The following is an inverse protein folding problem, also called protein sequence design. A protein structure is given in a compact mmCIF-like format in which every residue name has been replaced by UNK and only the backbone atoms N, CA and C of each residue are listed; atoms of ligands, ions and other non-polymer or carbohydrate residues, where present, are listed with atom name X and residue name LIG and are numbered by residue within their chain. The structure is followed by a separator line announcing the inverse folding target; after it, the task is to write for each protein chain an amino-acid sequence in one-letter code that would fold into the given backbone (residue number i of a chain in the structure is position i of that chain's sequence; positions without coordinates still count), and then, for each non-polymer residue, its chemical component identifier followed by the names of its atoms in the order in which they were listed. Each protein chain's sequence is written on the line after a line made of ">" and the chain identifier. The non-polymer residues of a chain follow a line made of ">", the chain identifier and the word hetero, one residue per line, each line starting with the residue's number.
data_IF_851241348111
#
_entry.id   IF_851241348111
#
_cell.length_a   1.000
_cell.length_b   1.000
_cell.length_c   1.000
_cell.angle_alpha   90.00
_cell.angle_beta   90.00
_cell.angle_gamma   90.00
#
_symmetry.space_group_name_H-M   'P 1'
#
loop_
_entity.id
_entity.type
_entity.pdbx_description
1 polymer ?
#
# COMPACT_ATOMS: atom_id res chain seq x y z
N UNK A 1 -9.73 1.45 -51.77
CA UNK A 1 -8.93 1.27 -50.79
C UNK A 1 -7.16 1.93 -50.73
N UNK A 2 -6.91 2.44 -51.48
CA UNK A 2 -5.46 2.98 -52.02
C UNK A 2 -5.84 4.22 -51.06
N UNK A 3 -6.89 5.00 -51.08
CA UNK A 3 -6.78 6.44 -50.66
C UNK A 3 -7.15 6.72 -48.99
N UNK A 4 -7.69 5.74 -48.80
CA UNK A 4 -7.19 5.69 -46.88
C UNK A 4 -6.02 5.25 -46.32
N UNK A 5 -5.34 4.67 -46.99
CA UNK A 5 -3.49 3.95 -46.66
C UNK A 5 -2.77 5.14 -47.13
N UNK A 6 -3.16 6.18 -48.24
CA UNK A 6 -2.22 7.03 -48.43
C UNK A 6 -2.23 8.22 -47.74
N UNK A 7 -3.63 8.47 -47.03
CA UNK A 7 -3.77 9.74 -45.88
C UNK A 7 -3.51 9.07 -44.74
N UNK A 8 -3.44 7.90 -44.03
CA UNK A 8 -2.72 7.23 -43.16
C UNK A 8 -1.43 7.74 -43.09
N UNK A 9 -0.62 7.40 -44.31
CA UNK A 9 0.44 7.46 -44.39
C UNK A 9 0.96 8.80 -44.01
N UNK A 10 0.55 10.02 -45.16
CA UNK A 10 0.63 11.30 -44.68
C UNK A 10 0.19 11.82 -43.80
N UNK A 11 -0.28 11.69 -42.93
CA UNK A 11 -1.10 11.86 -41.66
C UNK A 11 0.08 11.20 -40.26
N UNK A 12 0.93 9.90 -40.75
CA UNK A 12 1.78 9.50 -39.86
C UNK A 12 3.25 10.49 -40.62
N UNK A 13 3.14 10.80 -41.63
CA UNK A 13 4.89 11.79 -41.89
C UNK A 13 4.68 13.08 -41.23
N UNK A 14 3.34 13.85 -41.41
CA UNK A 14 3.09 15.28 -41.08
C UNK A 14 3.03 15.18 -39.08
N UNK A 15 2.90 14.05 -38.89
CA UNK A 15 2.77 13.63 -37.11
C UNK A 15 4.55 14.11 -36.61
N UNK A 16 4.39 15.52 -35.76
CA UNK A 16 5.44 16.11 -34.79
C UNK A 16 5.61 14.96 -33.84
N UNK A 17 6.56 13.86 -34.63
CA UNK A 17 7.14 13.18 -33.37
C UNK A 17 8.41 13.19 -32.71
N UNK A 18 8.14 13.61 -30.94
CA UNK A 18 9.21 13.27 -30.44
C UNK A 18 10.03 12.17 -29.49
N UNK A 19 10.58 11.95 -29.03
CA UNK A 19 11.36 10.86 -28.02
C UNK A 19 10.58 10.02 -27.14
N UNK A 20 9.71 11.06 -26.56
CA UNK A 20 9.39 11.23 -25.30
C UNK A 20 8.04 11.22 -25.80
N UNK A 21 7.49 10.53 -26.39
CA UNK A 21 5.91 10.66 -27.16
C UNK A 21 5.45 9.12 -26.68
N UNK A 22 4.01 9.22 -25.89
CA UNK A 22 4.18 8.01 -25.07
C UNK A 22 2.84 7.14 -26.79
N UNK A 23 2.83 5.95 -26.58
CA UNK A 23 2.19 4.95 -27.79
C UNK A 23 0.83 5.23 -27.96
N UNK A 24 0.67 5.58 -26.82
CA UNK A 24 -1.45 6.16 -26.73
C UNK A 24 -1.52 7.42 -27.49
N UNK A 25 -0.29 8.52 -27.09
CA UNK A 25 -0.46 9.83 -27.91
C UNK A 25 -0.62 9.19 -29.45
N UNK A 26 0.52 8.62 -29.96
CA UNK A 26 0.89 8.18 -30.82
C UNK A 26 -0.27 7.91 -31.93
N UNK A 27 -0.78 6.60 -31.02
CA UNK A 27 -1.93 5.95 -31.92
C UNK A 27 -3.17 6.84 -31.67
N UNK A 28 -3.57 7.47 -30.96
CA UNK A 28 -4.70 8.71 -31.10
C UNK A 28 -4.34 9.62 -32.49
N UNK A 29 -3.21 10.15 -32.77
CA UNK A 29 -2.78 10.77 -33.65
C UNK A 29 -3.06 10.31 -35.31
N UNK A 30 -2.54 9.12 -34.97
CA UNK A 30 -2.70 8.41 -36.39
C UNK A 30 -3.83 7.84 -36.87
N UNK A 31 -5.32 7.48 -35.76
CA UNK A 31 -6.42 7.28 -35.91
C UNK A 31 -6.97 8.28 -36.13
N UNK A 32 -7.08 9.10 -35.73
CA UNK A 32 -8.17 10.57 -36.16
C UNK A 32 -8.84 10.49 -37.45
N UNK A 33 -7.61 11.02 -38.29
CA UNK A 33 -7.78 10.45 -40.12
C UNK A 33 -8.59 9.20 -40.00
N UNK A 34 -8.45 8.31 -39.49
CA UNK A 34 -8.67 7.16 -39.92
C UNK A 34 -10.40 6.84 -39.29
N UNK A 35 -10.76 7.26 -38.22
CA UNK A 35 -11.80 7.30 -37.52
C UNK A 35 -12.77 8.34 -38.42
N UNK A 36 -12.31 9.54 -38.81
CA UNK A 36 -13.35 10.65 -39.53
C UNK A 36 -13.77 9.88 -40.18
N UNK A 37 -13.34 8.58 -41.34
CA UNK A 37 -13.97 8.09 -42.25
C UNK A 37 -15.11 7.20 -42.08
N UNK A 38 -15.17 6.95 -40.76
CA UNK A 38 -16.67 5.78 -40.15
C UNK A 38 -17.47 6.83 -40.16
N UNK A 39 -18.62 6.06 -40.09
CA UNK A 39 -20.00 6.39 -39.95
C UNK A 39 -20.46 7.00 -38.85
N UNK A 40 -21.20 8.13 -38.77
CA UNK A 40 -21.50 9.31 -38.04
C UNK A 40 -21.58 8.78 -36.79
N UNK A 41 -22.55 7.39 -36.63
CA UNK A 41 -23.17 7.21 -35.49
C UNK A 41 -22.00 6.13 -34.57
N UNK A 42 -20.94 5.39 -35.51
CA UNK A 42 -20.04 5.06 -34.92
C UNK A 42 -18.67 5.39 -34.42
N UNK A 43 -18.49 6.60 -35.13
CA UNK A 43 -17.89 7.81 -34.54
C UNK A 43 -18.47 8.34 -33.20
N UNK A 44 -19.54 9.22 -33.13
CA UNK A 44 -20.20 9.48 -31.75
C UNK A 44 -20.00 8.69 -30.46
N UNK A 45 -20.03 6.97 -30.80
CA UNK A 45 -20.07 6.24 -29.72
C UNK A 45 -18.55 5.90 -29.28
N UNK A 46 -17.44 5.77 -30.40
CA UNK A 46 -16.49 5.81 -30.25
C UNK A 46 -15.73 7.13 -29.26
N UNK A 47 -16.48 8.50 -29.58
CA UNK A 47 -16.05 9.21 -28.79
C UNK A 47 -16.58 9.47 -27.46
N UNK A 48 -17.53 8.51 -27.26
CA UNK A 48 -17.94 8.88 -25.82
C UNK A 48 -17.26 7.94 -25.19
N UNK A 49 -16.84 6.94 -25.51
CA UNK A 49 -15.64 6.01 -24.98
C UNK A 49 -14.65 7.08 -24.37
N UNK A 50 -13.72 7.56 -25.73
CA UNK A 50 -12.74 8.40 -25.48
C UNK A 50 -12.94 9.52 -24.42
N UNK A 51 -14.23 10.18 -24.20
CA UNK A 51 -14.50 10.87 -23.14
C UNK A 51 -14.39 10.21 -21.60
N UNK A 52 -15.06 9.21 -21.83
CA UNK A 52 -14.85 8.56 -20.19
C UNK A 52 -14.14 7.72 -19.95
N UNK A 53 -13.39 7.43 -20.73
CA UNK A 53 -12.24 6.86 -20.41
C UNK A 53 -11.11 8.17 -20.01
N UNK A 54 -10.93 9.06 -20.56
CA UNK A 54 -10.36 10.84 -20.56
C UNK A 54 -10.58 11.38 -19.28
N UNK A 55 -11.77 10.80 -18.75
CA UNK A 55 -12.39 11.40 -17.42
C UNK A 55 -11.81 10.49 -16.56
N UNK A 56 -11.66 9.49 -16.67
CA UNK A 56 -11.05 7.88 -15.69
C UNK A 56 -9.71 8.52 -15.31
N UNK A 57 -8.67 8.24 -16.42
CA UNK A 57 -7.37 8.66 -16.64
C UNK A 57 -6.83 9.96 -15.97
N UNK A 58 -7.66 11.45 -16.33
CA UNK A 58 -7.24 12.40 -15.87
C UNK A 58 -6.63 12.59 -14.52
N UNK A 59 -6.73 12.23 -13.49
CA UNK A 59 -5.68 11.89 -12.37
C UNK A 59 -4.96 11.41 -12.49
N UNK A 60 -4.78 10.56 -13.47
CA UNK A 60 -3.02 9.37 -13.23
C UNK A 60 -2.67 10.22 -14.59
N UNK A 61 -3.26 10.92 -15.58
CA UNK A 61 -2.65 12.04 -16.34
C UNK A 61 -1.85 12.77 -16.23
N UNK A 62 -2.54 13.83 -14.90
CA UNK A 62 -2.65 14.75 -14.52
C UNK A 62 -1.12 14.88 -13.44
N UNK A 63 -0.39 13.98 -12.92
CA UNK A 63 0.32 13.60 -12.54
C UNK A 63 0.51 14.45 -11.01
N UNK A 64 -0.30 14.74 -10.47
CA UNK A 64 -0.66 15.37 -8.87
C UNK A 64 -0.46 14.40 -7.79
N UNK A 65 0.98 14.08 -8.16
CA UNK A 65 1.24 13.17 -6.57
C UNK A 65 0.71 14.14 -5.59
N UNK A 66 -0.33 13.69 -4.92
CA UNK A 66 -0.38 13.63 -3.27
C UNK A 66 1.46 13.38 -2.60
N UNK A 67 1.34 14.72 -1.69
CA UNK A 67 2.95 14.66 -1.40
C UNK A 67 2.69 12.99 -0.15
N UNK A 68 4.00 12.14 -0.99
CA UNK A 68 3.82 10.51 -0.37
C UNK A 68 3.69 10.92 1.30
N UNK A 69 2.94 10.64 1.92
CA UNK A 69 2.90 10.55 3.14
C UNK A 69 3.05 8.82 3.27
N UNK A 70 4.35 8.73 3.74
CA UNK A 70 4.56 7.15 3.98
C UNK A 70 3.31 6.61 4.52
N UNK A 71 3.61 4.94 5.01
CA UNK A 71 2.45 4.81 6.11
C UNK A 71 3.24 4.74 7.61
N UNK A 72 2.73 5.54 8.26
CA UNK A 72 3.64 6.03 9.45
C UNK A 72 2.53 5.10 10.65
N UNK A 73 3.79 3.59 10.26
CA UNK A 73 3.68 3.23 12.08
C UNK A 73 3.40 3.35 13.20
N UNK A 74 2.53 4.46 13.63
CA UNK A 74 2.18 5.19 14.64
C UNK A 74 2.16 3.98 16.05
N UNK A 75 2.73 3.37 16.46
CA UNK A 75 2.84 2.67 17.50
C UNK A 75 2.55 4.44 18.70
N UNK A 76 1.43 4.39 19.53
CA UNK A 76 1.98 5.00 20.54
C UNK A 76 2.39 5.24 21.25
N UNK A 77 2.92 6.46 21.42
CA UNK A 77 4.57 6.78 22.69
C UNK A 77 4.17 5.82 23.38
N UNK A 78 3.21 5.75 24.55
CA UNK A 78 3.24 5.44 25.84
C UNK A 78 3.36 3.72 25.53
N UNK A 79 2.49 3.14 24.90
CA UNK A 79 2.44 2.24 24.62
C UNK A 79 3.81 1.44 24.05
N UNK A 80 4.76 1.74 23.15
CA UNK A 80 6.53 2.02 23.00
C UNK A 80 7.18 1.89 24.09
N UNK A 81 6.76 2.84 25.64
CA UNK A 81 7.57 3.41 26.44
C UNK A 81 7.44 2.37 27.47
N UNK A 82 6.04 1.58 27.33
CA UNK A 82 5.42 0.44 28.36
C UNK A 82 6.13 -0.54 28.04
N UNK A 83 6.37 -0.88 26.64
CA UNK A 83 6.96 -2.02 25.98
C UNK A 83 8.65 -2.17 26.53
N UNK A 84 9.15 -1.25 26.30
CA UNK A 84 10.36 -0.81 26.76
C UNK A 84 11.17 -1.12 28.19
N UNK A 85 10.02 -0.63 28.76
CA UNK A 85 10.18 -0.62 30.11
C UNK A 85 9.82 -2.00 31.44
N UNK A 86 9.13 -3.15 30.15
CA UNK A 86 8.89 -4.75 30.33
C UNK A 86 10.08 -5.21 29.92
N UNK A 87 10.44 -4.45 28.70
CA UNK A 87 11.65 -4.73 28.17
C UNK A 87 13.01 -5.14 28.94
N UNK A 88 12.93 -3.91 29.81
CA UNK A 88 13.75 -3.18 31.34
C UNK A 88 13.87 -4.46 32.45
N UNK A 89 12.75 -4.59 32.83
CA UNK A 89 12.25 -5.81 33.55
C UNK A 89 12.73 -6.77 33.22
N UNK A 90 12.30 -7.93 32.44
CA UNK A 90 12.50 -8.97 32.08
C UNK A 90 14.72 -8.93 32.12
N UNK A 91 15.19 -8.09 31.33
CA UNK A 91 16.44 -7.76 30.77
C UNK A 91 17.07 -8.36 32.62
N UNK A 92 16.94 -7.31 33.43
CA UNK A 92 17.50 -7.57 34.68
C UNK A 92 16.83 -8.21 35.63
N UNK A 93 15.77 -9.15 35.14
CA UNK A 93 15.48 -10.50 36.11
C UNK A 93 16.34 -11.92 35.54
N UNK A 94 16.58 -11.71 34.09
CA UNK A 94 17.84 -12.28 33.49
C UNK A 94 18.73 -12.39 33.63
N UNK A 95 19.59 -10.97 34.05
CA UNK A 95 20.77 -10.88 34.30
C UNK A 95 21.45 -10.37 33.04
N UNK A 96 21.03 -9.95 32.19
CA UNK A 96 21.47 -9.47 30.56
C UNK A 96 22.04 -8.61 30.90
N UNK A 97 23.36 -8.25 30.89
CA UNK A 97 24.20 -7.55 31.15
C UNK A 97 24.97 -6.93 32.73
N UNK A 98 25.33 -8.12 32.83
CA UNK A 98 25.95 -8.16 34.35
C UNK A 98 26.82 -6.98 35.22
N UNK A 99 26.88 -5.58 34.18
CA UNK A 99 27.08 -4.19 35.02
C UNK A 99 26.36 -3.28 34.20
N UNK A 100 25.11 -2.93 34.49
CA UNK A 100 24.77 -1.30 33.53
C UNK A 100 24.64 -0.16 35.17
N UNK A 101 25.70 1.09 35.39
CA UNK A 101 25.73 1.92 35.71
C UNK A 101 26.88 1.69 37.00
N UNK A 102 27.17 0.52 36.83
CA UNK A 102 28.39 0.13 38.45
C UNK A 102 27.67 -0.44 39.51
N UNK A 103 25.99 -0.70 39.40
CA UNK A 103 24.92 -2.02 39.97
C UNK A 103 25.11 -3.76 39.50
N UNK A 104 25.62 -4.23 40.59
CA UNK A 104 25.47 -5.69 40.59
C UNK A 104 24.04 -6.44 40.26
N UNK A 105 23.44 -6.40 38.94
CA UNK A 105 22.29 -6.98 38.85
C UNK A 105 22.29 -8.46 39.29
N UNK A 106 22.69 -9.11 39.64
CA UNK A 106 23.09 -10.51 40.41
C UNK A 106 22.52 -10.33 41.90
N UNK A 107 22.49 -9.01 42.12
CA UNK A 107 21.77 -9.07 43.80
C UNK A 107 20.45 -9.33 43.78
N UNK A 108 19.28 -10.03 44.38
CA UNK A 108 18.29 -9.85 44.58
C UNK A 108 17.53 -8.75 45.10
N UNK A 109 18.19 -7.76 45.81
CA UNK A 109 17.98 -6.77 46.59
C UNK A 109 17.72 -5.57 45.93
N UNK A 110 18.35 -5.58 44.68
CA UNK A 110 18.04 -4.42 43.31
C UNK A 110 17.40 -5.12 42.51
N UNK A 111 17.40 -6.46 42.05
CA UNK A 111 16.47 -6.59 40.74
C UNK A 111 15.07 -6.82 41.20
N UNK A 112 14.82 -7.05 42.57
CA UNK A 112 13.57 -6.99 42.60
C UNK A 112 12.75 -5.73 42.91
N UNK A 113 13.20 -4.44 43.48
CA UNK A 113 12.76 -3.35 42.89
C UNK A 113 12.90 -2.62 41.88
N UNK A 114 13.86 -3.34 41.05
CA UNK A 114 14.08 -2.45 39.75
C UNK A 114 13.04 -3.20 38.65
N UNK A 115 12.25 -4.35 38.98
CA UNK A 115 11.28 -5.23 37.97
C UNK A 115 9.94 -4.47 38.99
N UNK A 116 9.62 -4.11 40.45
CA UNK A 116 8.80 -3.52 40.39
C UNK A 116 8.18 -2.27 39.94
N UNK A 117 9.47 -1.14 40.37
CA UNK A 117 9.04 0.30 39.66
C UNK A 117 9.14 -0.27 37.70
N UNK A 118 9.91 -0.98 37.56
CA UNK A 118 9.46 -0.81 36.14
C UNK A 118 8.16 -1.46 35.09
N UNK A 119 7.49 -2.38 36.24
CA UNK A 119 6.24 -2.78 36.00
C UNK A 119 5.26 -1.45 36.56
N UNK A 120 5.45 -0.62 37.55
CA UNK A 120 4.49 0.22 37.68
C UNK A 120 4.54 0.88 36.70
N UNK A 121 5.69 1.70 36.17
CA UNK A 121 5.60 2.66 34.67
C UNK A 121 4.91 1.61 33.95
N UNK A 122 5.39 0.67 33.45
CA UNK A 122 4.38 0.10 32.33
C UNK A 122 3.03 -0.03 32.49
N UNK A 123 2.54 -0.35 33.64
CA UNK A 123 1.09 0.01 34.12
C UNK A 123 0.75 1.40 33.59
N UNK A 124 1.47 2.18 34.26
CA UNK A 124 1.03 3.84 34.06
C UNK A 124 0.36 3.79 32.52
N UNK A 125 1.80 4.02 32.27
CA UNK A 125 1.84 3.68 30.50
C UNK A 125 0.66 3.36 29.40
N UNK A 126 0.89 1.74 29.99
CA UNK A 126 -0.25 1.18 29.18
C UNK A 126 -2.04 1.62 29.53
N UNK A 127 -2.28 2.14 30.81
CA UNK A 127 -3.18 2.77 30.83
C UNK A 127 -3.57 3.66 30.03
N UNK A 128 -2.36 5.29 30.76
CA UNK A 128 -2.03 6.42 29.18
C UNK A 128 -2.88 5.59 27.90
N UNK A 129 -1.97 5.19 27.66
CA UNK A 129 -2.36 4.29 25.87
C UNK A 129 -3.33 4.03 25.56
N UNK A 130 -4.23 3.26 26.58
CA UNK A 130 -5.52 3.01 27.16
C UNK A 130 -6.25 3.96 26.52
N UNK A 131 -6.43 5.39 27.79
CA UNK A 131 -7.45 6.45 27.31
C UNK A 131 -6.78 7.35 26.25
N UNK A 132 -5.50 7.54 25.63
CA UNK A 132 -5.23 7.98 24.16
C UNK A 132 -6.74 7.11 23.03
N UNK A 133 -6.01 6.13 22.85
CA UNK A 133 -6.55 5.39 22.10
C UNK A 133 -8.28 5.36 22.40
N UNK A 134 -9.05 5.75 23.68
CA UNK A 134 -9.91 6.00 23.61
C UNK A 134 -10.84 7.65 23.22
N UNK A 135 -9.49 8.11 23.94
CA UNK A 135 -10.29 9.86 23.03
C UNK A 135 -10.28 10.45 21.88
N UNK A 136 -9.13 9.70 21.28
CA UNK A 136 -8.38 10.09 19.77
C UNK A 136 -9.81 9.05 19.11
N UNK A 137 -10.25 8.77 18.98
CA UNK A 137 -11.38 7.09 18.40
C UNK A 137 -11.88 8.88 17.29
N UNK A 138 -12.66 9.64 17.32
CA UNK A 138 -13.21 10.43 16.42
C UNK A 138 -12.07 10.99 15.34
N UNK A 139 -11.38 12.04 15.97
CA UNK A 139 -10.30 12.28 14.76
C UNK A 139 -9.09 11.71 13.97
N UNK A 140 -9.27 10.44 14.37
CA UNK A 140 -7.59 9.78 14.30
C UNK A 140 -8.33 8.29 13.16
N UNK A 141 -9.53 8.14 13.59
CA UNK A 141 -10.35 6.47 13.09
C UNK A 141 -10.16 6.67 11.68
N UNK A 142 -10.35 7.48 10.72
CA UNK A 142 -10.32 7.77 9.57
C UNK A 142 -9.35 7.33 8.12
N UNK A 143 -8.36 7.87 9.20
CA UNK A 143 -6.56 7.97 8.67
C UNK A 143 -5.96 6.74 8.90
N UNK A 144 -5.95 6.20 9.72
CA UNK A 144 -4.94 5.15 11.30
C UNK A 144 -5.41 4.04 11.72
N UNK A 145 -6.79 3.45 11.83
CA UNK A 145 -6.91 2.40 11.97
C UNK A 145 -6.66 1.46 12.20
N UNK A 146 -5.61 0.71 10.67
CA UNK A 146 -5.26 -0.64 10.50
C UNK A 146 -4.47 -0.64 11.00
N UNK A 147 -3.59 0.70 10.55
CA UNK A 147 -2.00 0.07 11.07
C UNK A 147 -1.62 0.62 12.71
N UNK A 148 -2.54 1.23 13.84
CA UNK A 148 -2.58 0.98 15.06
C UNK A 148 -2.92 -0.22 15.35
N UNK A 149 -3.88 -1.27 15.38
CA UNK A 149 -4.04 -2.41 15.78
C UNK A 149 -3.09 -3.36 15.68
N UNK A 150 -2.75 -3.48 14.81
CA UNK A 150 -1.38 -4.05 14.24
C UNK A 150 -0.51 -4.14 15.02
N UNK A 151 0.44 -3.06 15.30
CA UNK A 151 1.43 -2.56 15.44
C UNK A 151 1.50 -2.32 17.18
N UNK A 152 -0.27 -2.25 17.53
CA UNK A 152 -0.16 -2.40 19.03
C UNK A 152 -0.20 -3.77 19.49
N UNK A 153 -1.19 -4.70 18.73
CA UNK A 153 -1.05 -5.69 19.12
C UNK A 153 0.18 -6.49 19.21
N UNK A 154 0.92 -6.27 17.74
CA UNK A 154 2.58 -6.93 17.80
C UNK A 154 3.52 -6.36 19.55
N UNK A 155 3.10 -5.13 19.65
CA UNK A 155 3.77 -4.40 20.74
C UNK A 155 3.46 -4.91 22.15
N UNK A 156 1.99 -5.34 22.34
CA UNK A 156 1.59 -5.80 23.76
C UNK A 156 1.81 -7.43 23.57
N UNK A 157 1.36 -7.92 22.32
CA UNK A 157 1.87 -9.39 22.46
C UNK A 157 3.39 -9.88 22.67
N UNK A 158 4.34 -8.80 22.11
CA UNK A 158 6.06 -8.96 22.43
C UNK A 158 6.18 -8.55 24.01
N UNK A 159 5.43 -7.50 24.41
CA UNK A 159 5.25 -7.64 25.77
C UNK A 159 5.27 -8.14 27.08
N UNK A 160 3.88 -9.03 26.18
CA UNK A 160 3.12 -10.56 26.97
C UNK A 160 4.47 -11.43 27.24
N UNK A 161 4.89 -11.84 26.33
CA UNK A 161 6.15 -12.99 26.25
C UNK A 161 7.43 -12.17 27.29
N UNK A 162 7.48 -10.94 27.09
CA UNK A 162 8.88 -10.48 27.37
C UNK A 162 8.46 -10.61 29.43
N UNK A 163 7.05 -9.94 29.41
CA UNK A 163 6.42 -10.36 31.10
C UNK A 163 6.53 -11.66 31.32
N UNK A 164 6.41 -12.86 30.59
CA UNK A 164 6.25 -14.15 30.97
C UNK A 164 8.29 -14.88 31.34
N UNK A 165 8.69 -13.79 30.21
CA UNK A 165 10.38 -14.23 30.67
C UNK A 165 10.79 -13.89 32.27
N UNK A 166 10.19 -12.66 32.72
CA UNK A 166 10.20 -12.20 33.82
C UNK A 166 9.86 -13.05 34.57
N UNK A 167 9.12 -13.02 34.74
CA UNK A 167 8.30 -14.04 35.78
C UNK A 167 9.29 -15.49 35.93
N UNK A 168 9.36 -15.75 34.68
CA UNK A 168 10.05 -17.36 35.02
C UNK A 168 11.65 -16.86 35.46
N UNK A 169 12.64 -15.74 34.79
CA UNK A 169 13.75 -15.48 35.92
C UNK A 169 13.27 -14.87 37.26
N UNK A 170 12.09 -14.40 37.35
CA UNK A 170 12.57 -14.42 38.81
C UNK A 170 11.87 -15.59 40.03
N UNK A 171 11.10 -16.32 38.87
CA UNK A 171 10.87 -18.05 39.75
C UNK A 171 11.89 -18.66 39.64
N UNK A 172 12.61 -18.92 39.11
CA UNK A 172 14.34 -19.39 38.86
C UNK A 172 14.88 -18.53 40.15
N UNK A 173 15.14 -17.31 40.57
CA UNK A 173 15.59 -16.62 41.19
C UNK A 173 15.16 -17.37 42.63
N UNK A 174 13.70 -17.26 42.69
CA UNK A 174 13.02 -17.64 44.24
C UNK A 174 13.47 -18.92 44.89
N UNK A 175 13.80 -19.80 43.21
CA UNK A 175 14.53 -21.23 43.63
C UNK A 175 16.00 -21.49 44.14
N UNK A 176 16.86 -20.62 43.64
CA UNK A 176 18.08 -21.08 43.91
C UNK A 176 18.72 -19.84 44.68
N UNK A 177 18.01 -18.47 45.30
CA UNK A 177 18.61 -17.91 45.97
C UNK A 177 17.90 -17.59 47.27
N UNK A 178 18.54 -17.05 48.65
CA UNK A 178 17.88 -16.48 49.36
C UNK A 178 16.09 -16.30 49.61
N UNK A 179 15.31 -16.57 49.84
CA UNK A 179 13.58 -16.05 50.12
C UNK A 179 13.47 -14.64 50.58
N UNK A 180 13.87 -13.32 50.10
CA UNK A 180 13.29 -12.01 50.39
C UNK A 180 11.95 -12.17 49.82
N UNK A 181 11.13 -11.18 50.79
CA UNK A 181 9.74 -11.16 50.61
C UNK A 181 9.43 -9.97 49.07
N UNK A 182 10.50 -8.97 48.57
CA UNK A 182 10.56 -8.55 47.35
C UNK A 182 10.31 -9.09 46.21
N UNK A 183 11.31 -10.36 46.69
CA UNK A 183 11.40 -11.14 45.21
C UNK A 183 9.98 -11.96 45.35
N UNK A 184 8.96 -12.28 46.00
CA UNK A 184 7.42 -12.65 46.18
C UNK A 184 6.74 -11.89 45.43
N UNK A 185 7.17 -10.50 45.68
CA UNK A 185 6.16 -9.30 45.16
C UNK A 185 6.83 -8.78 44.02
N UNK A 186 7.76 -9.40 43.89
CA UNK A 186 8.47 -8.81 42.08
C UNK A 186 7.84 -10.23 41.23
N UNK A 187 7.96 -11.28 41.66
CA UNK A 187 7.24 -12.48 40.53
C UNK A 187 5.59 -12.10 40.76
N UNK A 188 4.85 -11.76 41.62
CA UNK A 188 3.77 -11.47 41.99
C UNK A 188 3.01 -10.27 40.55
N UNK A 189 3.84 -9.32 40.72
CA UNK A 189 3.61 -8.01 39.80
C UNK A 189 4.30 -8.83 38.47
N UNK A 190 4.96 -9.28 38.23
CA UNK A 190 5.07 -10.04 36.70
C UNK A 190 3.99 -10.80 36.33
N UNK A 191 3.57 -11.76 37.47
CA UNK A 191 2.63 -12.51 36.76
C UNK A 191 1.27 -11.42 36.71
N UNK A 192 0.88 -10.45 37.52
CA UNK A 192 -0.08 -9.36 36.69
C UNK A 192 0.26 -8.86 35.30
N UNK A 193 1.66 -8.74 35.69
CA UNK A 193 1.89 -7.98 34.13
C UNK A 193 1.71 -8.59 32.39
N UNK A 194 2.27 -9.80 32.98
CA UNK A 194 1.64 -11.21 31.69
C UNK A 194 0.18 -11.13 31.61
N UNK A 195 -1.18 -11.36 32.75
CA UNK A 195 -2.03 -10.80 32.70
C UNK A 195 -2.66 -9.98 31.95
N UNK A 196 -2.18 -8.48 32.16
CA UNK A 196 -2.71 -6.92 31.88
C UNK A 196 -2.24 -6.88 30.46
N UNK A 197 -1.09 -6.92 29.97
CA UNK A 197 -0.30 -7.52 28.21
C UNK A 197 -1.17 -8.20 27.44
N UNK A 198 -1.27 -9.59 27.82
CA UNK A 198 -1.83 -10.48 27.44
C UNK A 198 -3.49 -10.22 26.78
N UNK A 199 -4.31 -9.90 28.01
CA UNK A 199 -5.73 -9.11 27.76
C UNK A 199 -5.59 -7.88 26.65
N UNK A 200 -4.77 -7.02 26.91
CA UNK A 200 -4.67 -5.71 26.12
C UNK A 200 -4.30 -6.97 24.87
N UNK A 201 -3.30 -7.30 24.35
CA UNK A 201 -3.03 -7.61 23.14
C UNK A 201 -4.30 -8.56 22.40
N UNK A 202 -5.32 -9.33 23.38
CA UNK A 202 -6.31 -10.15 23.07
C UNK A 202 -7.62 -8.84 22.28
N UNK A 203 -7.48 -7.70 23.10
CA UNK A 203 -8.31 -6.46 23.08
C UNK A 203 -8.07 -5.86 21.77
N UNK A 204 -6.70 -5.78 21.34
CA UNK A 204 -6.41 -5.14 20.22
C UNK A 204 -6.61 -5.84 19.32
N UNK A 205 -5.96 -7.73 19.46
CA UNK A 205 -6.48 -8.57 18.18
C UNK A 205 -7.77 -8.54 17.95
N UNK A 206 -8.88 -8.45 18.77
CA UNK A 206 -10.41 -8.45 18.77
C UNK A 206 -10.44 -6.74 17.55
N UNK A 207 -9.87 -5.46 17.92
CA UNK A 207 -10.04 -4.52 17.09
C UNK A 207 -9.52 -4.78 16.02
N UNK A 208 -8.16 -5.39 15.93
CA UNK A 208 -7.71 -5.87 14.01
C UNK A 208 -8.56 -6.50 13.51
N UNK A 209 -8.81 -7.65 13.78
CA UNK A 209 -9.70 -8.42 13.17
C UNK A 209 -11.53 -7.95 12.69
N UNK A 210 -11.91 -7.17 13.62
CA UNK A 210 -13.11 -6.67 13.46
C UNK A 210 -12.60 -5.60 11.95
N UNK A 211 -11.93 -4.79 12.63
CA UNK A 211 -11.36 -4.05 10.78
C UNK A 211 -11.44 -5.18 9.60
N UNK A 212 -10.55 -5.92 9.60
CA UNK A 212 -10.76 -7.05 8.82
C UNK A 212 -11.96 -7.56 8.17
N UNK A 213 -12.71 -7.88 8.85
CA UNK A 213 -14.19 -8.23 8.95
C UNK A 213 -15.33 -7.42 7.66
N UNK A 214 -14.60 -5.98 8.15
CA UNK A 214 -15.63 -4.82 7.62
C UNK A 214 -14.93 -4.36 6.70
N UNK A 215 -14.39 -5.28 6.02
CA UNK A 215 -13.56 -5.52 4.23
C UNK A 215 -12.57 -4.35 4.41
N UNK A 216 -12.41 -3.38 5.57
CA UNK A 216 -11.06 -3.21 5.63
C UNK A 216 -9.77 -3.54 5.52
N UNK A 217 -9.02 -3.86 4.73
CA UNK A 217 -7.80 -4.91 4.53
C UNK A 217 -6.86 -4.24 5.72
N UNK A 218 -6.37 -5.26 6.52
CA UNK A 218 -5.45 -5.12 7.61
C UNK A 218 -3.97 -4.72 7.60
N UNK A 219 -3.76 -4.91 6.21
CA UNK A 219 -2.54 -4.04 5.52
C UNK A 219 -3.30 -3.95 3.94
N UNK A 220 -3.61 -2.51 3.10
CA UNK A 220 -3.48 -2.33 2.40
C UNK A 220 -2.60 -3.13 1.40
N UNK A 221 -2.75 -3.51 0.72
CA UNK A 221 -1.21 -3.84 -0.02
C UNK A 221 -0.52 -3.09 -0.83
N UNK A 222 0.41 -2.04 -0.77
CA UNK A 222 1.07 -0.85 -1.32
C UNK A 222 0.53 0.01 -2.28
N UNK A 223 -0.78 0.49 -1.73
CA UNK A 223 -1.66 1.38 -2.48
C UNK A 223 -1.29 2.86 -2.45
N UNK A 224 -0.17 3.15 -2.65
CA UNK A 224 -0.02 4.58 -3.05
C UNK A 224 -1.66 4.95 -3.43
N UNK A 225 -1.36 6.47 -3.78
CA UNK A 225 -2.24 7.18 -4.39
C UNK A 225 -2.24 6.63 -5.87
N UNK A 226 -1.01 6.95 -6.04
CA UNK A 226 -0.37 5.93 -7.23
C UNK A 226 -0.49 5.38 -8.25
N UNK A 227 -0.46 3.76 -6.90
CA UNK A 227 -1.08 2.47 -6.94
C UNK A 227 -2.44 2.05 -7.57
N UNK A 228 -3.24 2.96 -6.57
CA UNK A 228 -4.74 2.86 -6.89
C UNK A 228 -5.05 3.55 -8.54
N UNK A 229 -4.63 4.85 -8.70
CA UNK A 229 -4.99 5.63 -9.95
C UNK A 229 -4.47 4.88 -11.24
N UNK A 230 -2.93 3.57 -11.07
CA UNK A 230 -2.55 3.13 -12.20
C UNK A 230 -3.25 1.99 -11.96
N UNK A 231 -4.12 1.38 -10.98
CA UNK A 231 -5.44 -0.04 -10.95
C UNK A 231 -6.34 0.97 -11.91
N UNK A 232 -6.87 1.84 -11.02
CA UNK A 232 -8.13 2.28 -11.83
C UNK A 232 -7.53 2.75 -13.37
N UNK A 233 -6.22 3.29 -14.09
CA UNK A 233 -6.15 3.68 -15.20
C UNK A 233 -5.97 2.59 -15.88
N UNK A 234 -5.30 1.46 -15.47
CA UNK A 234 -5.80 -0.35 -16.28
C UNK A 234 -7.02 -0.64 -16.35
N UNK A 235 -7.54 -0.45 -15.16
CA UNK A 235 -9.22 -0.88 -15.41
C UNK A 235 -9.67 -0.36 -16.38
N UNK A 236 -9.58 1.44 -16.22
CA UNK A 236 -10.51 1.81 -17.17
C UNK A 236 -9.71 1.82 -18.92
N UNK A 237 -8.28 0.99 -18.99
CA UNK A 237 -7.89 1.03 -20.33
C UNK A 237 -8.41 -0.64 -20.51
N UNK A 238 -8.57 -1.31 -19.84
CA UNK A 238 -9.30 -2.28 -20.36
C UNK A 238 -10.80 -2.45 -20.68
N UNK A 239 -11.81 -1.76 -19.86
CA UNK A 239 -13.04 -1.84 -20.11
C UNK A 239 -13.11 -0.82 -21.30
N UNK A 240 -12.71 0.56 -21.74
CA UNK A 240 -12.40 1.15 -22.86
C UNK A 240 -12.14 0.36 -24.32
N UNK A 241 -11.33 -0.68 -23.77
CA UNK A 241 -10.75 -1.06 -25.50
C UNK A 241 -12.11 -2.48 -25.22
N UNK A 242 -12.76 -3.18 -24.70
CA UNK A 242 -13.59 -3.90 -24.80
C UNK A 242 -15.04 -2.77 -25.28
N UNK A 243 -15.04 -2.17 -24.52
CA UNK A 243 -16.25 -0.73 -25.01
C UNK A 243 -15.99 -0.60 -26.56
N UNK A 244 -15.04 -0.34 -27.01
CA UNK A 244 -14.80 0.27 -28.38
C UNK A 244 -14.29 -0.90 -29.54
N UNK A 245 -14.22 -2.02 -29.11
CA UNK A 245 -14.25 -3.52 -29.63
C UNK A 245 -15.48 -3.46 -29.81
N UNK A 246 -16.78 -3.95 -28.95
CA UNK A 246 -17.87 -3.66 -29.45
C UNK A 246 -18.44 -2.60 -30.19
N UNK A 247 -18.24 -1.51 -30.21
CA UNK A 247 -18.54 0.04 -30.79
C UNK A 247 -17.82 -0.84 -32.17
N UNK A 248 -16.96 -0.93 -32.63
CA UNK A 248 -16.24 -1.35 -33.82
C UNK A 248 -17.10 -2.80 -34.71
N UNK A 249 -18.04 -3.61 -33.82
CA UNK A 249 -18.23 -4.43 -34.16
C UNK A 249 -19.61 -4.42 -34.96
N UNK A 250 -20.45 -3.31 -34.89
CA UNK A 250 -20.99 -2.25 -35.51
C UNK A 250 -21.19 -1.52 -36.82
N UNK A 251 -19.65 -1.53 -37.09
CA UNK A 251 -19.26 -0.83 -38.51
C UNK A 251 -18.71 -2.02 -39.29
N UNK A 252 -18.74 -1.89 -40.48
CA UNK A 252 -19.13 -2.46 -41.54
C UNK A 252 -17.59 -3.15 -41.68
N UNK A 253 -17.06 -4.62 -42.05
CA UNK A 253 -16.40 -5.68 -41.84
C UNK A 253 -15.10 -4.88 -42.84
N UNK A 254 -15.83 -4.58 -43.79
CA UNK A 254 -14.73 -4.18 -44.76
C UNK A 254 -13.76 -2.38 -44.59
N UNK A 255 -14.85 -1.63 -43.56
CA UNK A 255 -14.46 -0.94 -43.22
C UNK A 255 -13.37 -0.62 -42.15
N UNK A 256 -13.90 -2.05 -41.36
CA UNK A 256 -12.37 -2.55 -39.88
C UNK A 256 -11.34 -2.77 -40.82
N UNK A 257 -11.32 -3.47 -41.93
CA UNK A 257 -10.11 -4.35 -42.17
C UNK A 257 -9.24 -3.35 -42.88
N UNK A 258 -9.65 -1.99 -43.76
CA UNK A 258 -9.65 -0.68 -44.38
C UNK A 258 -8.97 0.01 -43.21
N UNK A 259 -9.09 0.09 -42.42
CA UNK A 259 -8.79 0.71 -41.25
C UNK A 259 -7.90 0.32 -40.55
N UNK A 260 -7.70 -1.22 -40.40
CA UNK A 260 -6.86 -1.72 -39.20
C UNK A 260 -5.33 -1.87 -40.58
N UNK A 261 -5.50 -2.30 -41.49
CA UNK A 261 -4.52 -2.32 -43.12
C UNK A 261 -4.16 -0.68 -42.94
N UNK A 262 -4.71 0.06 -43.04
CA UNK A 262 -4.07 1.84 -43.01
C UNK A 262 -3.50 1.72 -41.56
N UNK A 263 -3.69 1.80 -40.38
CA UNK A 263 -3.01 1.77 -39.54
C UNK A 263 -2.05 1.30 -39.23
N UNK A 264 -1.81 0.03 -39.71
CA UNK A 264 -0.28 -0.69 -40.13
C UNK A 264 0.51 -0.36 -40.98
N UNK A 265 0.11 0.32 -42.06
CA UNK A 265 1.07 1.27 -42.94
C UNK A 265 1.28 2.43 -42.20
N UNK A 266 0.45 3.08 -41.33
CA UNK A 266 0.86 3.87 -40.44
C UNK A 266 2.34 4.01 -39.50
N UNK A 267 1.75 2.94 -38.58
CA UNK A 267 2.95 2.37 -37.80
C UNK A 267 4.06 2.00 -38.37
N UNK A 268 3.89 1.59 -39.71
CA UNK A 268 5.08 1.02 -40.36
C UNK A 268 6.06 2.31 -40.80
N UNK A 269 5.50 3.26 -41.02
CA UNK A 269 6.16 4.99 -41.72
C UNK A 269 6.62 5.41 -40.17
N UNK A 270 5.94 5.43 -38.89
CA UNK A 270 6.35 5.68 -38.09
C UNK A 270 7.69 5.19 -37.56
N UNK A 271 7.39 4.06 -37.46
CA UNK A 271 8.96 2.93 -37.83
C UNK A 271 9.90 3.10 -38.36
N UNK A 272 9.75 3.46 -39.14
CA UNK A 272 11.09 4.20 -40.21
C UNK A 272 11.41 5.13 -40.10
N UNK A 273 10.83 6.58 -39.95
CA UNK A 273 11.03 7.58 -39.05
C UNK A 273 12.51 7.46 -38.21
N UNK A 274 12.15 6.49 -37.27
CA UNK A 274 13.44 6.14 -35.84
C UNK A 274 13.42 7.16 -35.17
N UNK A 275 12.46 7.85 -34.97
CA UNK A 275 12.20 8.99 -34.17
C UNK A 275 11.66 8.38 -32.28
N UNK A 276 11.01 7.16 -32.56
CA UNK A 276 10.73 6.54 -31.14
C UNK A 276 11.29 5.52 -30.51
N UNK A 277 11.06 5.42 -29.55
CA UNK A 277 11.91 4.44 -28.51
C UNK A 277 11.33 2.80 -29.55
N UNK A 278 12.24 2.30 -29.85
CA UNK A 278 12.34 0.85 -30.23
C UNK A 278 10.67 -0.03 -29.30
N UNK A 279 11.04 -0.07 -27.91
CA UNK A 279 10.11 -0.10 -27.32
C UNK A 279 8.19 0.54 -27.52
N UNK A 280 8.08 1.42 -27.78
CA UNK A 280 6.59 2.37 -28.22
C UNK A 280 6.57 2.11 -29.92
N UNK A 281 7.27 1.58 -30.85
CA UNK A 281 7.38 1.12 -31.61
C UNK A 281 6.34 -0.55 -31.78
N UNK A 282 7.49 -1.31 -31.26
CA UNK A 282 6.90 -2.54 -30.74
C UNK A 282 5.36 -2.70 -30.53
N UNK A 283 5.31 -1.54 -29.31
CA UNK A 283 3.89 -1.64 -28.56
C UNK A 283 3.15 -0.91 -29.54
N UNK A 284 3.01 -0.41 -30.36
CA UNK A 284 2.30 0.21 -31.61
C UNK A 284 1.91 -0.97 -32.53
N UNK A 285 2.93 -1.63 -32.87
CA UNK A 285 2.74 -2.71 -33.72
C UNK A 285 2.01 -4.34 -33.07
N UNK A 286 2.28 -4.19 -31.55
CA UNK A 286 1.94 -5.53 -31.24
C UNK A 286 0.53 -5.17 -30.84
N UNK A 287 0.18 -4.37 -30.54
CA UNK A 287 -1.81 -3.87 -30.23
C UNK A 287 -2.45 -3.59 -31.18
N UNK A 288 -3.45 -4.29 -31.05
CA UNK A 288 -4.64 -3.97 -31.93
C UNK A 288 -4.85 -2.75 -31.89
N UNK A 289 -5.06 -2.12 -33.32
CA UNK A 289 -5.60 -0.66 -33.89
C UNK A 289 -6.28 -0.23 -32.68
N UNK A 290 -7.47 -0.65 -32.82
CA UNK A 290 -8.74 0.07 -31.77
C UNK A 290 -8.38 0.47 -30.39
N UNK A 291 -7.39 -1.30 -29.78
CA UNK A 291 -6.83 -0.93 -28.13
C UNK A 291 -5.63 -0.09 -28.35
N UNK A 292 -4.89 0.19 -29.03
CA UNK A 292 -3.71 1.33 -28.83
C UNK A 292 -3.71 2.48 -28.26
N UNK A 293 -5.18 3.10 -28.78
CA UNK A 293 -5.53 4.39 -28.21
C UNK A 293 -6.26 4.83 -27.18
N UNK A 294 -6.13 3.35 -26.18
CA UNK A 294 -6.33 3.36 -24.70
C UNK A 294 -5.37 2.82 -24.01
N UNK A 295 -4.44 2.00 -24.04
CA UNK A 295 -2.53 2.28 -23.95
C UNK A 295 -2.35 2.69 -22.71
N UNK A 296 -2.20 2.62 -21.27
CA UNK A 296 -1.57 3.31 -20.27
C UNK A 296 -0.29 2.62 -20.28
N UNK A 297 0.49 4.00 -19.93
CA UNK A 297 2.01 3.43 -19.54
C UNK A 297 2.48 3.72 -18.31
N UNK A 298 2.56 2.24 -17.42
CA UNK A 298 2.91 2.43 -16.34
C UNK A 298 4.40 2.00 -15.59
#
# INVERSE_FOLDING_TARGET
>A
MTDLRSRAVTAAQALGLTSDDAPRAVARGLQAPLIAHLDSGVRDRLGAVDRRFAARVAAWESGTEEPRRGPRLVTPWPDAAGFLAVAWAMGSALGMGRLTGGTDLNSLPVVAPTVIVSYAIAFVLFAVGAGFVRREREALLAEYEDSRAVTRETALGTSAIFAALCLIGMIVRLFTDDVFPTAIIAAGVSALGVIVTLLLAISARRLAKASAAGGRWIHRPKGTTRGRQRNEAMSASDDARDEAAEVMESAAPEAREAIADAYSAAVSEVAARRVLPAQTVKRLTSTDWIAARYVVEV
#
